data_IF_121460288498
#
_entry.id   IF_121460288498
#
_cell.length_a   1.000
_cell.length_b   1.000
_cell.length_c   1.000
_cell.angle_alpha   90.00
_cell.angle_beta   90.00
_cell.angle_gamma   90.00
#
_symmetry.space_group_name_H-M   'P 1'
#
loop_
_entity.id
_entity.type
_entity.pdbx_description
1 polymer ?
#
# COMPACT_ATOMS: atom_id res chain seq x y z
N UNK A 1 1.97 7.37 -1.99
CA UNK A 1 0.32 7.35 -2.72
C UNK A 1 -0.43 7.25 -1.54
N UNK A 2 -1.19 7.63 -1.86
CA UNK A 2 -2.69 7.70 -0.47
C UNK A 2 -3.69 7.87 -1.44
N UNK A 3 -5.01 6.78 -0.66
CA UNK A 3 -6.46 6.80 -1.54
C UNK A 3 -7.15 6.74 0.06
N UNK A 4 -8.48 6.97 -0.52
CA UNK A 4 -9.70 6.54 0.70
C UNK A 4 -10.96 5.76 -0.06
N UNK A 5 -11.53 4.61 0.02
CA UNK A 5 -12.35 4.07 -0.52
C UNK A 5 -12.00 4.03 -1.43
N UNK A 6 -13.26 3.96 -2.64
CA UNK A 6 -13.05 3.50 -4.16
C UNK A 6 -11.71 4.68 -4.74
N UNK A 7 -11.60 5.57 -4.49
CA UNK A 7 -10.10 6.41 -4.71
C UNK A 7 -9.58 5.57 -5.13
N UNK A 8 -9.19 4.37 -4.34
CA UNK A 8 -8.01 3.47 -4.95
C UNK A 8 -7.77 3.18 -6.38
N UNK A 9 -9.13 3.11 -6.91
CA UNK A 9 -9.32 2.36 -8.37
C UNK A 9 -8.69 3.77 -9.37
N UNK A 10 -8.89 4.91 -8.71
CA UNK A 10 -7.94 5.65 -10.13
C UNK A 10 -6.30 5.87 -9.69
N UNK A 11 -5.77 4.72 -8.55
CA UNK A 11 -4.87 4.88 -8.08
C UNK A 11 -3.80 3.92 -9.25
N UNK A 12 -4.67 2.86 -8.86
CA UNK A 12 -4.33 1.57 -10.00
C UNK A 12 -3.86 1.65 -11.36
N UNK A 13 -3.83 2.33 -12.68
CA UNK A 13 -3.36 2.09 -13.20
C UNK A 13 -1.62 3.08 -13.73
N UNK A 14 -1.94 4.37 -12.59
CA UNK A 14 -1.00 4.90 -11.97
C UNK A 14 0.49 4.26 -11.64
N UNK A 15 0.09 3.19 -10.72
CA UNK A 15 1.14 2.08 -9.86
C UNK A 15 1.00 1.87 -10.95
N UNK A 16 0.70 0.83 -12.22
CA UNK A 16 1.08 -0.09 -12.99
C UNK A 16 2.21 0.82 -14.20
N UNK A 17 2.04 2.35 -14.44
CA UNK A 17 3.08 2.42 -15.06
C UNK A 17 4.08 2.76 -14.42
N UNK A 18 4.35 3.20 -13.28
CA UNK A 18 5.34 3.76 -12.50
C UNK A 18 5.98 2.58 -12.38
N UNK A 19 5.83 1.21 -12.05
CA UNK A 19 6.00 -0.31 -12.65
C UNK A 19 7.01 -0.46 -13.55
N UNK A 20 6.10 -0.29 -14.95
CA UNK A 20 6.86 0.07 -16.38
C UNK A 20 8.17 0.68 -15.98
N UNK A 21 7.95 1.63 -15.34
CA UNK A 21 9.24 2.61 -15.45
C UNK A 21 10.37 2.18 -14.57
N UNK A 22 9.80 1.43 -13.60
CA UNK A 22 10.83 1.25 -12.58
C UNK A 22 12.22 -0.23 -13.11
N UNK A 23 11.97 0.14 -14.00
CA UNK A 23 13.15 -1.01 -14.20
C UNK A 23 14.76 -1.18 -13.68
N UNK A 24 15.12 0.37 -13.63
CA UNK A 24 16.64 0.34 -12.88
C UNK A 24 16.71 1.23 -11.70
N UNK A 25 15.28 1.73 -10.95
CA UNK A 25 15.55 2.39 -10.12
C UNK A 25 15.41 2.08 -8.77
N UNK A 26 16.12 2.76 -7.74
CA UNK A 26 16.45 2.41 -6.34
C UNK A 26 14.46 3.22 -5.61
N UNK A 27 13.93 3.36 -5.93
CA UNK A 27 12.17 4.25 -6.14
C UNK A 27 11.43 2.67 -5.10
N UNK A 28 11.04 3.32 -3.93
CA UNK A 28 9.95 2.48 -3.22
C UNK A 28 8.34 3.07 -3.62
N UNK A 29 7.65 2.21 -3.75
CA UNK A 29 5.80 2.59 -4.10
C UNK A 29 5.68 2.18 -3.00
N UNK A 30 4.95 2.91 -1.96
CA UNK A 30 4.33 2.56 -1.09
C UNK A 30 2.83 3.40 -0.94
N UNK A 31 1.64 2.67 -1.29
CA UNK A 31 0.13 2.96 -1.21
C UNK A 31 -0.63 2.77 0.11
N UNK A 32 -1.07 3.63 0.40
CA UNK A 32 -1.68 3.99 2.00
C UNK A 32 -2.86 4.28 1.51
N UNK A 33 -3.80 2.68 1.88
CA UNK A 33 -4.93 2.86 1.34
C UNK A 33 -6.12 3.00 2.63
N UNK A 34 -7.24 3.83 2.95
CA UNK A 34 -8.11 4.18 3.87
C UNK A 34 -9.52 2.64 2.91
N UNK A 35 -9.31 1.72 3.65
CA UNK A 35 -10.68 0.88 3.79
C UNK A 35 -12.00 1.26 4.35
N UNK A 36 -12.56 1.48 3.31
CA UNK A 36 -14.12 2.67 3.90
C UNK A 36 -14.81 1.30 4.72
N UNK A 37 -15.21 0.26 3.85
CA UNK A 37 -16.01 -1.28 3.90
C UNK A 37 -14.86 -2.20 3.65
N UNK A 38 -14.91 -3.22 4.48
CA UNK A 38 -14.01 -4.48 4.35
C UNK A 38 -14.67 -5.21 3.06
N UNK A 39 -15.61 -4.97 2.55
CA UNK A 39 -16.18 -5.83 1.28
C UNK A 39 -15.51 -5.11 -0.25
N UNK A 40 -14.89 -3.62 0.28
CA UNK A 40 -14.09 -3.82 -0.99
C UNK A 40 -12.70 -4.39 -1.22
N UNK A 41 -12.47 -4.88 0.38
CA UNK A 41 -10.84 -6.24 -0.11
C UNK A 41 -10.90 -6.93 -1.02
N UNK A 42 -12.25 -7.84 -1.47
CA UNK A 42 -13.29 -9.00 -2.40
C UNK A 42 -12.51 -7.84 -3.81
N UNK A 43 -12.60 -6.72 -4.17
CA UNK A 43 -12.77 -6.68 -5.57
C UNK A 43 -11.51 -5.52 -6.17
N UNK A 44 -10.66 -5.26 -4.53
CA UNK A 44 -9.74 -4.57 -4.70
C UNK A 44 -8.52 -5.81 -4.90
N UNK A 45 -8.55 -6.66 -3.90
CA UNK A 45 -6.86 -7.41 -3.86
C UNK A 45 -6.96 -8.23 -5.10
N UNK A 46 -7.83 -8.69 -5.91
CA UNK A 46 -7.05 -8.87 -7.29
C UNK A 46 -6.08 -8.35 -8.22
N UNK A 47 -6.94 -7.19 -7.97
CA UNK A 47 -5.33 -6.06 -8.66
C UNK A 47 -4.26 -6.06 -7.93
N UNK A 48 -4.43 -5.71 -6.51
CA UNK A 48 -3.25 -5.57 -5.57
C UNK A 48 -2.46 -7.11 -5.86
N UNK A 49 -3.29 -8.24 -6.24
CA UNK A 49 -2.04 -9.52 -6.73
C UNK A 49 -1.60 -9.53 -8.09
N UNK A 50 -2.29 -8.79 -8.85
CA UNK A 50 -1.75 -8.73 -10.04
C UNK A 50 -0.28 -7.54 -10.36
N UNK A 51 -0.62 -6.32 -9.45
CA UNK A 51 0.32 -5.34 -9.30
C UNK A 51 1.46 -6.01 -8.71
N UNK A 52 1.31 -6.86 -7.86
CA UNK A 52 2.59 -7.49 -6.86
C UNK A 52 2.64 -8.41 -7.55
N UNK A 53 2.50 -9.27 -8.27
CA UNK A 53 3.23 -10.39 -9.24
C UNK A 53 3.92 -9.68 -10.22
N UNK A 54 3.44 -8.49 -11.00
CA UNK A 54 4.56 -7.73 -12.00
C UNK A 54 5.32 -7.27 -11.49
N UNK A 55 5.30 -7.01 -10.08
CA UNK A 55 6.94 -6.32 -9.28
C UNK A 55 7.53 -7.73 -8.82
N UNK A 56 7.18 -8.67 -9.23
CA UNK A 56 7.82 -9.60 -8.71
C UNK A 56 9.35 -9.19 -9.42
N UNK A 57 10.29 -9.24 -8.37
CA UNK A 57 11.50 -9.05 -8.99
C UNK A 57 12.28 -8.16 -8.10
N UNK A 58 11.51 -6.88 -8.29
CA UNK A 58 12.44 -5.73 -8.10
C UNK A 58 11.62 -5.29 -6.60
N UNK A 59 10.55 -5.67 -6.18
CA UNK A 59 9.86 -5.64 -4.73
C UNK A 59 10.11 -4.12 -4.16
N UNK A 60 9.44 -3.26 -4.74
CA UNK A 60 9.54 -1.78 -4.82
C UNK A 60 8.10 -1.38 -4.49
N UNK A 61 7.22 -2.40 -4.75
CA UNK A 61 5.49 -1.93 -4.12
C UNK A 61 5.38 -2.20 -3.10
N UNK A 62 4.63 -1.92 -1.92
CA UNK A 62 3.75 -2.13 -0.58
C UNK A 62 2.86 -1.82 -0.61
N UNK A 63 1.83 -2.39 -0.04
CA UNK A 63 0.43 -1.40 0.40
C UNK A 63 0.11 -1.74 2.19
N UNK A 64 -0.01 -0.67 2.65
CA UNK A 64 -0.90 -0.34 4.02
C UNK A 64 -2.08 -0.05 3.66
N UNK A 65 -3.04 -1.42 4.54
CA UNK A 65 -4.63 -0.98 4.46
C UNK A 65 -4.83 -0.87 5.72
N UNK A 66 -5.63 0.86 5.84
CA UNK A 66 -5.87 1.05 7.21
C UNK A 66 -7.62 0.73 7.11
N UNK A 67 -7.48 -0.53 8.19
CA UNK A 67 -8.72 -0.59 8.34
C UNK A 67 -9.78 -0.09 8.73
N UNK A 68 -11.12 -0.05 8.72
CA UNK A 68 -12.25 0.89 9.43
C UNK A 68 -12.75 0.13 10.83
N UNK A 69 -12.83 1.09 12.02
CA UNK A 69 -13.55 0.45 13.29
C UNK A 69 -12.00 0.13 14.13
N UNK A 70 -11.35 0.67 13.62
CA UNK A 70 -9.75 -0.35 14.89
C UNK A 70 -9.21 0.94 15.63
N UNK A 71 -9.75 0.76 16.93
CA UNK A 71 -8.82 1.30 18.14
C UNK A 71 -7.50 1.71 17.36
N UNK A 72 -7.07 3.05 17.84
CA UNK A 72 -5.73 3.06 17.72
C UNK A 72 -4.84 2.91 19.10
N UNK A 73 -5.46 1.97 19.79
CA UNK A 73 -4.70 0.92 20.19
C UNK A 73 -4.04 -0.02 19.27
N UNK A 74 -2.14 0.03 20.09
CA UNK A 74 -0.72 0.32 19.93
C UNK A 74 -1.34 -1.61 18.96
N UNK A 75 -1.62 -2.01 18.27
CA UNK A 75 -1.62 -3.09 17.15
C UNK A 75 -0.87 -3.22 16.25
N UNK A 76 0.29 -3.48 16.31
CA UNK A 76 0.86 -3.74 15.27
C UNK A 76 0.60 -4.18 14.22
N UNK A 77 1.25 -3.62 13.07
CA UNK A 77 0.59 -3.64 11.51
C UNK A 77 0.68 -5.53 11.52
N UNK A 78 -0.43 -6.32 10.71
CA UNK A 78 -0.23 -7.15 10.63
C UNK A 78 -0.12 -7.40 8.99
N UNK A 79 0.63 -8.72 8.66
CA UNK A 79 0.58 -8.80 7.14
C UNK A 79 -0.86 -9.24 7.16
N UNK A 80 -1.20 -9.43 5.57
CA UNK A 80 -2.62 -9.85 5.13
C UNK A 80 -2.53 -9.98 3.72
N UNK A 81 -2.76 -11.11 3.73
CA UNK A 81 -2.96 -12.28 2.44
C UNK A 81 -1.48 -12.63 1.79
N UNK A 82 -0.43 -13.37 2.58
CA UNK A 82 0.87 -13.29 2.68
C UNK A 82 1.74 -13.90 1.15
N UNK A 83 0.67 -13.84 0.16
CA UNK A 83 1.43 -14.48 -0.54
C UNK A 83 2.42 -13.79 -1.71
N UNK A 84 2.63 -12.43 -1.23
CA UNK A 84 3.44 -11.77 -1.64
C UNK A 84 4.16 -10.65 -0.50
N UNK A 85 3.68 -11.47 0.62
CA UNK A 85 4.38 -10.41 2.39
C UNK A 85 4.53 -9.03 2.08
N UNK A 86 3.81 -8.41 1.29
CA UNK A 86 3.80 -7.17 1.23
C UNK A 86 2.52 -6.41 0.95
N UNK A 87 1.91 -7.01 1.89
CA UNK A 87 0.26 -6.07 2.60
C UNK A 87 0.31 -6.44 3.76
N UNK A 88 -0.04 -5.29 4.00
CA UNK A 88 -0.02 -4.94 5.75
C UNK A 88 -1.27 -4.63 6.37
N UNK A 89 -2.65 -5.38 6.73
CA UNK A 89 -3.51 -4.26 7.63
C UNK A 89 -3.24 -3.65 9.04
N UNK A 90 -3.09 -1.98 8.93
CA UNK A 90 -3.20 -1.47 9.92
C UNK A 90 -4.50 -1.27 10.68
N UNK A 91 -4.27 -0.62 12.13
CA UNK A 91 -5.88 -0.16 12.47
C UNK A 91 -5.70 1.23 13.06
N UNK A 92 -6.71 2.66 12.72
CA UNK A 92 -6.59 3.55 12.92
C UNK A 92 -7.23 4.14 11.44
N UNK A 93 -7.62 5.44 11.87
CA UNK A 93 -7.30 6.46 10.53
C UNK A 93 -5.83 6.38 10.04
N UNK A 94 -5.93 6.98 8.15
CA UNK A 94 -4.19 7.48 7.83
C UNK A 94 -4.13 8.68 8.36
N UNK A 95 -2.98 8.69 8.54
CA UNK A 95 -2.10 9.70 9.44
C UNK A 95 -1.51 10.03 8.27
N UNK A 96 -1.78 11.43 7.04
CA UNK A 96 -0.93 11.23 6.01
C UNK A 96 0.51 11.75 6.43
N UNK A 97 0.67 12.51 7.50
CA UNK A 97 1.52 13.14 7.99
C UNK A 97 2.57 12.28 8.68
N UNK A 98 2.09 10.99 9.14
CA UNK A 98 2.96 9.67 9.07
C UNK A 98 3.64 8.33 8.27
N UNK A 99 2.37 8.62 7.29
CA UNK A 99 2.78 7.72 5.68
C UNK A 99 3.76 8.31 4.88
N UNK A 100 4.10 10.38 5.36
CA UNK A 100 4.97 10.64 4.26
C UNK A 100 6.27 10.76 5.33
N UNK A 101 6.43 10.65 6.73
CA UNK A 101 7.87 10.85 7.25
C UNK A 101 8.54 9.58 7.21
N UNK A 102 8.47 8.52 6.45
CA UNK A 102 9.21 7.21 6.44
C UNK A 102 9.28 6.36 8.01
N UNK A 103 8.78 7.43 8.85
CA UNK A 103 9.26 6.29 10.54
C UNK A 103 8.60 5.38 10.25
N UNK A 104 7.60 4.98 9.52
CA UNK A 104 6.90 3.66 9.53
C UNK A 104 7.63 2.68 8.85
N UNK A 105 8.42 2.70 8.43
CA UNK A 105 9.33 1.41 7.73
C UNK A 105 10.40 1.89 6.98
N UNK A 106 11.71 2.19 8.19
CA UNK A 106 12.57 2.82 7.94
C UNK A 106 13.62 1.84 7.43
N UNK A 107 14.01 2.20 6.03
CA UNK A 107 14.49 0.76 4.90
C UNK A 107 14.50 2.14 3.77
N UNK A 108 15.87 2.19 3.15
CA UNK A 108 16.75 2.60 3.18
C UNK A 108 16.29 3.44 1.33
N UNK A 109 15.04 3.62 1.03
CA UNK A 109 14.47 3.77 0.13
C UNK A 109 14.14 5.51 0.01
N UNK A 110 14.08 6.54 -1.10
CA UNK A 110 13.62 7.59 -1.85
C UNK A 110 12.08 7.10 -1.94
N UNK A 111 10.86 7.90 -0.61
CA UNK A 111 9.79 7.20 -1.44
C UNK A 111 9.18 8.64 -2.20
N UNK A 112 8.60 8.42 -3.33
CA UNK A 112 7.78 9.29 -3.84
C UNK A 112 6.44 9.46 -3.33
N UNK A 113 6.12 10.71 -2.88
CA UNK A 113 5.14 11.01 -2.74
C UNK A 113 3.97 11.91 -3.00
N UNK A 114 2.45 11.21 -3.81
CA UNK A 114 2.03 11.59 -4.86
C UNK A 114 0.70 12.00 -3.88
#
# INVERSE_FOLDING_TARGET
MVASGDGIVAQIPYIRELLDLALDTDRTIFVAWEVDDTAQLDWVYPWMDKLLAKDKGNYILRFGLYMPGGSENNIPPQPWNSRHERIWKLHGCINPWKVVSHDFWKGKGTGLVT
#
